data_IF_386562332068
#
_entry.id   IF_386562332068
#
_cell.length_a   1.000
_cell.length_b   1.000
_cell.length_c   1.000
_cell.angle_alpha   90.00
_cell.angle_beta   90.00
_cell.angle_gamma   90.00
#
_symmetry.space_group_name_H-M   'P 1'
#
loop_
_entity.id
_entity.type
_entity.pdbx_description
1 polymer ?
#
# COMPACT_ATOMS: atom_id res chain seq x y z
N UNK A 1 -15.22 26.06 -1.10
CA UNK A 1 -15.25 26.83 0.51
C UNK A 1 -15.53 26.56 1.70
N UNK A 2 -15.05 26.01 2.88
CA UNK A 2 -15.71 25.38 3.66
C UNK A 2 -15.46 26.79 5.05
N UNK A 3 -16.75 27.15 5.37
CA UNK A 3 -16.78 28.23 6.30
C UNK A 3 -16.89 27.69 7.60
N UNK A 4 -16.31 28.54 8.99
CA UNK A 4 -16.68 28.52 10.05
C UNK A 4 -17.35 29.86 10.87
N UNK A 5 -18.37 29.96 11.41
CA UNK A 5 -18.42 31.65 11.59
C UNK A 5 -18.39 32.78 10.59
N UNK A 6 -18.26 32.33 9.45
CA UNK A 6 -18.02 33.49 8.67
C UNK A 6 -16.35 33.73 8.63
N UNK A 7 -15.91 32.57 9.09
CA UNK A 7 -14.02 32.93 8.72
C UNK A 7 -14.02 31.61 7.55
N UNK A 8 -13.25 32.08 6.53
CA UNK A 8 -12.52 30.91 5.82
C UNK A 8 -11.72 29.14 6.64
N UNK A 9 -12.02 28.54 6.68
CA UNK A 9 -10.92 27.11 7.30
C UNK A 9 -10.11 26.24 6.01
N UNK A 10 -11.19 26.47 4.93
CA UNK A 10 -10.25 25.64 3.74
C UNK A 10 -11.10 25.76 2.56
N UNK A 11 -10.42 26.18 1.68
CA UNK A 11 -10.51 26.46 -0.28
C UNK A 11 -9.81 25.22 -0.96
N UNK A 12 -10.81 24.61 -1.11
CA UNK A 12 -10.38 23.56 -2.30
C UNK A 12 -10.58 24.14 -3.81
N UNK A 13 -9.94 23.93 -5.66
CA UNK A 13 -10.17 24.43 -6.20
C UNK A 13 -9.80 22.79 -7.00
N UNK A 14 -10.96 22.50 -7.74
CA UNK A 14 -10.16 21.51 -8.43
C UNK A 14 -9.87 21.71 -10.24
N UNK A 15 -9.08 21.87 -10.55
CA UNK A 15 -8.62 21.56 -12.06
C UNK A 15 -9.21 20.31 -12.86
N UNK A 16 -9.97 21.26 -14.07
CA UNK A 16 -10.32 19.90 -15.01
C UNK A 16 -9.27 18.81 -15.73
N UNK A 17 -8.29 19.31 -15.85
CA UNK A 17 -7.22 18.59 -16.59
C UNK A 17 -6.25 17.90 -15.42
N UNK A 18 -6.54 18.01 -13.96
CA UNK A 18 -5.58 17.43 -13.50
C UNK A 18 -6.38 16.06 -12.87
N UNK A 19 -5.95 14.86 -13.33
CA UNK A 19 -6.18 13.66 -13.15
C UNK A 19 -5.70 13.33 -12.16
N UNK A 20 -5.94 13.11 -10.86
CA UNK A 20 -5.48 13.02 -9.11
C UNK A 20 -5.92 11.59 -9.38
N UNK A 21 -4.32 11.22 -9.26
CA UNK A 21 -4.48 9.64 -8.97
C UNK A 21 -4.38 8.99 -7.72
N UNK A 22 -4.03 10.23 -6.50
CA UNK A 22 -3.75 10.00 -5.29
C UNK A 22 -4.91 9.44 -4.91
N UNK A 23 -4.60 7.80 -3.96
CA UNK A 23 -6.23 7.28 -3.49
C UNK A 23 -6.60 6.58 -4.19
N UNK A 24 -6.72 6.44 -5.68
CA UNK A 24 -7.30 5.83 -6.47
C UNK A 24 -7.18 4.19 -6.59
N UNK A 25 -8.25 3.46 -6.22
CA UNK A 25 -7.52 2.06 -6.47
C UNK A 25 -7.63 1.21 -7.78
N UNK A 26 -6.97 0.77 -8.23
CA UNK A 26 -6.72 0.00 -9.65
C UNK A 26 -7.13 -1.82 -9.65
N UNK A 27 -7.59 -2.35 -10.72
CA UNK A 27 -7.06 -3.89 -10.99
C UNK A 27 -6.26 -3.39 -12.16
N UNK A 28 -4.87 -4.41 -11.48
CA UNK A 28 -3.95 -4.82 -12.31
C UNK A 28 -3.10 -5.83 -12.18
N UNK A 29 -2.41 -6.37 -13.39
CA UNK A 29 -2.14 -7.14 -13.64
C UNK A 29 0.04 -6.90 -13.15
N UNK A 30 0.36 -7.91 -12.25
CA UNK A 30 1.78 -7.94 -12.39
C UNK A 30 2.64 -8.57 -13.61
N UNK A 31 3.48 -7.73 -14.05
CA UNK A 31 4.40 -7.82 -15.04
C UNK A 31 5.75 -8.55 -14.89
N UNK A 32 6.31 -8.26 -13.70
CA UNK A 32 7.62 -8.52 -13.23
C UNK A 32 8.02 -7.93 -11.92
N UNK A 33 8.79 -8.88 -11.37
CA UNK A 33 9.47 -8.99 -10.00
C UNK A 33 11.28 -9.13 -10.09
N UNK A 34 11.60 -7.58 -9.25
CA UNK A 34 12.09 -7.27 -9.24
C UNK A 34 13.64 -7.11 -8.30
N UNK A 35 14.05 -8.24 -7.91
CA UNK A 35 14.16 -8.72 -7.15
C UNK A 35 15.56 -7.56 -6.43
N UNK A 36 16.53 -7.19 -7.16
CA UNK A 36 17.29 -6.19 -7.03
C UNK A 36 17.02 -4.85 -6.08
N UNK A 37 15.23 -4.33 -6.57
CA UNK A 37 14.66 -3.45 -6.11
C UNK A 37 13.59 -3.81 -4.53
N UNK A 38 13.48 -5.07 -4.52
CA UNK A 38 12.67 -5.90 -4.12
C UNK A 38 10.84 -5.32 -3.92
N UNK A 39 10.62 -5.39 -5.20
CA UNK A 39 9.34 -4.67 -6.10
C UNK A 39 8.77 -5.47 -6.69
N UNK A 40 7.33 -5.43 -7.36
CA UNK A 40 6.97 -5.91 -8.69
C UNK A 40 6.83 -4.45 -9.05
N UNK A 41 6.59 -4.65 -10.95
CA UNK A 41 6.09 -3.62 -11.50
C UNK A 41 4.16 -4.37 -11.51
N UNK A 42 3.60 -3.40 -11.53
CA UNK A 42 2.24 -3.44 -11.95
C UNK A 42 1.99 -3.26 -13.13
N UNK A 43 1.16 -3.35 -13.93
CA UNK A 43 0.34 -2.69 -15.04
C UNK A 43 -1.25 -2.07 -14.57
N UNK A 44 -1.30 -1.45 -14.80
CA UNK A 44 -2.79 -0.66 -14.45
C UNK A 44 -3.29 -0.16 -15.80
N UNK A 45 -3.24 -0.28 -16.53
CA UNK A 45 -3.18 0.35 -17.74
C UNK A 45 -3.47 1.77 -17.95
N UNK A 46 -1.86 2.13 -17.32
CA UNK A 46 -1.46 3.31 -17.48
C UNK A 46 0.28 3.58 -18.40
N UNK A 47 0.51 4.55 -18.81
CA UNK A 47 1.81 5.00 -19.97
C UNK A 47 2.86 4.46 -19.15
N UNK A 48 2.69 4.28 -17.86
CA UNK A 48 3.92 3.31 -17.11
C UNK A 48 3.29 2.30 -15.92
N UNK A 49 3.74 1.14 -15.69
CA UNK A 49 4.01 0.47 -14.63
C UNK A 49 3.71 1.17 -13.65
N UNK A 50 2.82 0.42 -12.49
CA UNK A 50 3.29 0.89 -10.95
C UNK A 50 4.20 -0.06 -10.80
N UNK A 51 4.93 0.67 -9.23
CA UNK A 51 5.84 0.40 -8.65
C UNK A 51 5.03 -0.03 -7.16
N UNK A 52 5.30 -1.13 -6.80
CA UNK A 52 4.79 -1.78 -6.06
C UNK A 52 5.76 -2.77 -4.93
N UNK A 53 6.10 -1.69 -4.34
CA UNK A 53 6.83 -2.82 -2.61
C UNK A 53 6.62 -4.02 -2.04
N UNK A 54 7.52 -4.83 -2.21
CA UNK A 54 7.49 -6.27 -1.70
C UNK A 54 6.29 -6.00 -0.51
N UNK A 55 6.96 -5.83 0.80
CA UNK A 55 6.12 -5.42 2.11
C UNK A 55 5.04 -4.82 1.87
N UNK A 56 4.62 -3.99 1.00
CA UNK A 56 2.86 -3.73 0.63
C UNK A 56 2.03 -4.75 0.26
N UNK A 57 2.84 -6.03 -0.55
CA UNK A 57 2.35 -6.95 -1.41
C UNK A 57 2.19 -7.83 -0.34
N UNK A 58 2.39 -8.10 0.74
CA UNK A 58 1.90 -9.24 2.10
C UNK A 58 0.91 -9.19 2.71
N UNK A 59 0.01 -10.00 3.06
CA UNK A 59 -1.44 -9.94 3.63
C UNK A 59 -1.03 -9.42 5.18
N UNK A 60 0.25 -9.72 5.67
CA UNK A 60 0.12 -9.57 7.07
C UNK A 60 1.28 -8.21 6.76
N UNK A 61 1.57 -7.62 5.96
CA UNK A 61 1.69 -6.37 6.15
C UNK A 61 0.64 -4.99 6.17
N UNK A 62 -0.73 -5.27 5.94
CA UNK A 62 -1.86 -4.78 5.96
C UNK A 62 -2.18 -5.18 7.74
N UNK A 63 -1.90 -5.69 8.61
CA UNK A 63 -1.68 -6.35 9.91
C UNK A 63 -1.28 -4.97 10.38
N UNK A 64 -0.13 -4.54 9.67
CA UNK A 64 1.63 -3.73 10.12
C UNK A 64 1.02 -2.20 9.88
N UNK A 65 0.53 -1.99 9.01
CA UNK A 65 -0.29 -0.42 8.98
C UNK A 65 -1.10 -0.04 9.85
N UNK A 66 -1.89 -0.27 10.43
CA UNK A 66 -2.62 -0.23 12.10
C UNK A 66 -1.36 -0.67 12.74
N UNK A 67 -0.45 0.52 13.25
CA UNK A 67 0.56 0.39 14.46
C UNK A 67 -0.33 0.39 15.69
N UNK A 68 -0.97 -0.89 15.92
CA UNK A 68 -1.46 -1.32 17.78
C UNK A 68 -0.19 -1.09 18.05
N UNK A 69 0.20 -0.07 19.10
CA UNK A 69 1.36 -0.08 20.21
C UNK A 69 1.54 -1.28 20.74
N UNK A 70 2.23 -1.97 20.62
CA UNK A 70 2.34 -3.32 20.65
C UNK A 70 2.83 -2.68 22.10
N UNK A 71 2.42 -3.69 23.32
CA UNK A 71 2.69 -4.19 24.58
C UNK A 71 2.02 -5.07 25.08
N UNK A 72 2.05 -6.58 24.34
CA UNK A 72 2.24 -7.67 24.85
C UNK A 72 1.56 -8.75 23.60
N UNK A 73 2.68 -9.19 22.93
CA UNK A 73 2.68 -10.37 21.67
C UNK A 73 3.00 -11.25 23.18
N UNK A 74 2.10 -12.44 22.63
CA UNK A 74 1.72 -13.88 22.75
C UNK A 74 2.99 -14.60 22.76
N UNK A 75 3.63 -15.73 22.85
CA UNK A 75 4.56 -17.08 22.54
C UNK A 75 3.44 -17.48 21.16
N UNK A 76 2.17 -17.62 21.24
CA UNK A 76 1.68 -18.03 20.04
C UNK A 76 1.27 -17.27 18.97
N UNK A 77 1.54 -16.01 19.45
CA UNK A 77 1.42 -14.85 17.65
C UNK A 77 3.13 -14.98 17.78
N UNK A 78 3.68 -15.39 18.35
CA UNK A 78 5.31 -15.81 17.61
C UNK A 78 5.47 -16.93 17.15
N UNK A 79 4.67 -18.06 17.36
CA UNK A 79 4.78 -19.31 16.24
C UNK A 79 3.64 -19.38 15.04
N UNK A 80 2.67 -18.06 15.02
CA UNK A 80 2.01 -17.94 13.79
C UNK A 80 2.98 -17.33 12.50
N UNK A 81 3.65 -16.75 13.54
CA UNK A 81 4.70 -15.34 12.20
C UNK A 81 5.66 -16.21 11.83
N UNK A 82 5.94 -17.65 12.87
CA UNK A 82 7.16 -18.15 12.01
C UNK A 82 6.35 -19.58 11.00
N UNK A 83 5.46 -19.28 11.07
CA UNK A 83 4.73 -20.20 10.16
C UNK A 83 4.75 -20.05 8.51
N UNK A 84 5.05 -18.46 8.59
CA UNK A 84 4.48 -17.34 7.35
C UNK A 84 5.90 -17.34 6.89
N UNK A 85 6.90 -17.54 7.22
CA UNK A 85 8.28 -17.15 6.89
C UNK A 85 9.08 -17.64 5.31
N UNK A 86 9.24 -16.98 4.77
CA UNK A 86 10.22 -17.31 3.55
C UNK A 86 10.28 -18.24 2.65
N UNK A 87 9.52 -19.34 2.84
CA UNK A 87 9.34 -20.11 1.99
C UNK A 87 8.04 -19.94 0.86
N UNK A 88 6.89 -18.95 1.46
CA UNK A 88 6.13 -19.01 0.79
C UNK A 88 6.06 -17.48 -0.57
N UNK A 89 7.18 -17.23 -1.14
CA UNK A 89 7.67 -16.38 -1.71
C UNK A 89 8.10 -17.29 -3.14
N UNK A 90 7.48 -16.90 -4.19
CA UNK A 90 7.69 -17.94 -5.29
C UNK A 90 9.03 -18.12 -5.54
N UNK A 91 9.43 -19.54 -5.55
CA UNK A 91 10.61 -20.02 -5.77
C UNK A 91 10.95 -19.74 -7.61
N UNK A 92 12.03 -19.22 -8.21
CA UNK A 92 12.31 -19.00 -9.74
C UNK A 92 11.88 -20.01 -9.73
#
# INVERSE_FOLDING_TARGET
ALLNNGVLERFELEHRNENRMVGAIFKGRVQNLEAGLKAAFVDIDQPKNAFLHYWDMLPAANDSQVEFIRDNESAEQKQRKARHQAKDIPQL
#
